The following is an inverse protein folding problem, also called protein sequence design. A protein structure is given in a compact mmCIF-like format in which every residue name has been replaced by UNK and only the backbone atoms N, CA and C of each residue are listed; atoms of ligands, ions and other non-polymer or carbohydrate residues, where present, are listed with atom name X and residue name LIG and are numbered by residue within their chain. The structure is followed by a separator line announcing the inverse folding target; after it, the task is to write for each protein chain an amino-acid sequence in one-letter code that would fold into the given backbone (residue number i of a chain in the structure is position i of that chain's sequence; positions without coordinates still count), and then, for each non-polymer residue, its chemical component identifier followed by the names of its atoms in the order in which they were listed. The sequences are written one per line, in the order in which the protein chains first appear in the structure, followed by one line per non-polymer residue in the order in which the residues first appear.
data_IF_152953693566
#
_entry.id   IF_152953693566
#
_cell.length_a   1.000
_cell.length_b   1.000
_cell.length_c   1.000
_cell.angle_alpha   90.00
_cell.angle_beta   90.00
_cell.angle_gamma   90.00
#
_symmetry.space_group_name_H-M   'P 1'
#
loop_
_entity.id
_entity.type
_entity.pdbx_description
1 polymer ?
#
# COMPACT_ATOMS: atom_id res chain seq x y z
N UNK A 1 -24.82 -11.91 80.40
CA UNK A 1 -23.58 -13.04 80.24
C UNK A 1 -23.15 -12.42 78.97
N UNK A 2 -22.18 -11.92 78.73
CA UNK A 2 -21.81 -11.50 76.95
C UNK A 2 -20.60 -12.65 77.07
N UNK A 3 -20.92 -13.02 76.01
CA UNK A 3 -19.45 -14.18 74.99
C UNK A 3 -18.83 -13.48 74.57
N UNK A 4 -17.26 -13.53 74.75
CA UNK A 4 -15.87 -13.05 74.51
C UNK A 4 -16.40 -13.60 73.05
N UNK A 5 -15.58 -12.52 72.39
CA UNK A 5 -14.87 -12.38 71.27
C UNK A 5 -13.46 -12.69 70.88
N UNK A 6 -12.81 -13.96 70.13
CA UNK A 6 -11.63 -13.94 70.66
C UNK A 6 -11.05 -13.64 69.60
N UNK A 7 -9.98 -12.50 69.52
CA UNK A 7 -8.89 -11.74 67.97
C UNK A 7 -8.42 -13.24 67.32
N UNK A 8 -8.30 -13.85 66.59
CA UNK A 8 -7.48 -14.54 65.73
C UNK A 8 -6.53 -13.09 65.42
N UNK A 9 -5.18 -13.49 65.74
CA UNK A 9 -3.84 -12.02 65.07
C UNK A 9 -3.61 -12.70 63.97
N UNK A 10 -3.06 -12.24 63.17
CA UNK A 10 -3.09 -11.88 61.75
C UNK A 10 -1.16 -11.79 61.71
N UNK A 11 -0.90 -13.27 61.28
CA UNK A 11 0.45 -13.42 61.20
C UNK A 11 1.35 -12.52 60.30
N UNK A 12 2.23 -11.71 60.62
CA UNK A 12 2.57 -10.78 59.16
C UNK A 12 3.90 -11.71 58.83
N UNK A 13 3.81 -12.15 57.55
CA UNK A 13 4.59 -12.54 56.78
C UNK A 13 5.35 -11.73 56.42
N UNK A 14 6.97 -11.77 57.03
CA UNK A 14 7.88 -11.50 56.66
C UNK A 14 8.45 -11.51 55.19
N UNK A 15 7.71 -11.12 54.27
CA UNK A 15 8.97 -11.04 52.57
C UNK A 15 10.11 -10.96 52.96
N UNK A 16 10.69 -12.24 52.45
CA UNK A 16 12.09 -11.92 52.76
C UNK A 16 13.16 -11.52 51.57
N UNK A 17 13.27 -10.35 51.91
CA UNK A 17 13.27 -8.86 51.03
C UNK A 17 15.15 -9.28 50.41
N UNK A 18 15.70 -10.33 51.03
CA UNK A 18 16.95 -10.72 50.39
C UNK A 18 17.14 -11.58 49.43
N UNK A 19 16.25 -12.76 49.44
CA UNK A 19 16.21 -12.99 47.68
C UNK A 19 15.34 -11.88 46.62
N UNK A 20 14.64 -11.30 47.32
CA UNK A 20 14.39 -10.40 45.71
C UNK A 20 15.03 -9.31 45.60
N UNK A 21 16.01 -8.94 46.56
CA UNK A 21 17.55 -8.04 45.91
C UNK A 21 18.20 -8.85 45.51
N UNK A 22 18.10 -10.49 46.01
CA UNK A 22 19.53 -11.22 45.06
C UNK A 22 19.28 -11.52 43.80
N UNK A 23 17.64 -11.86 43.30
CA UNK A 23 16.72 -12.08 41.90
C UNK A 23 17.40 -10.36 41.30
N UNK A 24 17.39 -9.68 41.34
CA UNK A 24 17.25 -8.72 41.21
C UNK A 24 18.96 -7.72 40.76
N UNK A 25 19.76 -8.06 41.25
CA UNK A 25 20.90 -7.92 40.75
C UNK A 25 21.56 -8.91 39.99
N UNK A 26 20.67 -10.33 39.91
CA UNK A 26 21.27 -11.63 39.07
C UNK A 26 20.49 -10.93 37.70
N UNK A 27 19.52 -10.33 37.90
CA UNK A 27 18.96 -10.06 36.46
C UNK A 27 19.73 -8.81 35.79
N UNK A 28 20.09 -8.02 36.98
CA UNK A 28 21.17 -6.94 35.87
C UNK A 28 22.05 -7.38 35.52
N UNK A 29 23.42 -7.84 36.49
CA UNK A 29 24.21 -9.03 36.23
C UNK A 29 24.42 -9.47 34.34
N UNK A 30 22.83 -10.47 34.22
CA UNK A 30 22.55 -11.20 33.56
C UNK A 30 22.51 -10.15 32.22
N UNK A 31 21.69 -9.43 32.02
CA UNK A 31 21.88 -7.79 31.05
C UNK A 31 22.94 -7.45 30.69
N UNK A 32 23.94 -7.02 31.86
CA UNK A 32 25.10 -6.14 31.77
C UNK A 32 25.70 -7.58 30.89
N UNK A 33 26.21 -8.79 31.24
CA UNK A 33 26.81 -9.29 30.67
C UNK A 33 26.46 -10.02 29.35
N UNK A 34 25.11 -9.92 28.72
CA UNK A 34 24.74 -10.20 27.46
C UNK A 34 25.05 -8.83 27.15
N UNK A 35 24.65 -7.48 27.27
CA UNK A 35 25.26 -6.16 26.78
C UNK A 35 26.90 -6.57 26.29
N UNK A 36 27.61 -6.57 26.75
CA UNK A 36 28.83 -6.66 27.10
C UNK A 36 29.44 -8.04 25.65
N UNK A 37 28.55 -9.09 25.74
CA UNK A 37 29.37 -10.03 24.91
C UNK A 37 28.42 -9.71 23.35
N UNK A 38 27.05 -8.94 23.48
CA UNK A 38 26.77 -8.25 21.85
C UNK A 38 27.90 -7.32 21.50
N UNK A 39 28.37 -6.61 22.30
CA UNK A 39 29.05 -5.39 21.59
C UNK A 39 30.57 -5.82 21.39
N UNK A 40 31.38 -7.24 22.09
CA UNK A 40 32.19 -7.46 21.50
C UNK A 40 32.16 -8.25 20.19
N UNK A 41 31.24 -8.61 20.31
CA UNK A 41 30.90 -10.05 18.68
C UNK A 41 29.70 -9.17 17.66
N UNK A 42 29.88 -7.98 17.45
CA UNK A 42 29.53 -6.67 16.58
C UNK A 42 30.85 -6.83 15.45
N UNK A 43 30.09 -7.56 14.41
CA UNK A 43 31.12 -7.09 13.33
C UNK A 43 31.36 -5.15 13.16
N UNK A 44 32.43 -4.75 12.58
CA UNK A 44 32.89 -3.27 12.62
C UNK A 44 31.71 -2.90 11.47
N UNK A 45 31.45 -1.55 11.39
CA UNK A 45 29.98 -1.18 10.37
C UNK A 45 31.35 -1.32 9.23
N UNK A 46 30.33 -1.43 7.82
CA UNK A 46 31.24 -1.32 6.70
C UNK A 46 31.98 0.29 6.36
N UNK A 47 33.03 0.23 6.16
CA UNK A 47 33.57 1.57 5.54
C UNK A 47 33.01 2.07 4.51
N UNK A 48 32.16 3.73 4.45
CA UNK A 48 31.65 4.42 3.56
C UNK A 48 33.18 4.66 2.94
N UNK A 49 33.04 4.38 1.53
CA UNK A 49 34.47 5.37 0.68
C UNK A 49 34.03 6.70 1.03
N UNK A 50 34.68 7.67 1.16
CA UNK A 50 35.24 8.79 1.18
C UNK A 50 35.46 9.35 -0.36
N UNK A 51 34.48 10.05 -1.02
CA UNK A 51 34.30 10.55 -2.32
C UNK A 51 35.11 11.80 -2.00
N UNK A 52 36.36 11.88 -2.31
CA UNK A 52 37.50 12.80 -2.25
C UNK A 52 37.15 13.64 -3.29
N UNK A 53 36.56 15.00 -3.65
CA UNK A 53 36.33 16.09 -4.87
C UNK A 53 37.55 16.34 -4.86
N UNK A 54 38.06 16.15 -5.63
CA UNK A 54 39.42 16.73 -6.32
C UNK A 54 39.08 17.45 -7.93
N UNK A 55 38.93 18.67 -7.42
CA UNK A 55 38.88 19.78 -9.06
C UNK A 55 40.39 20.14 -9.62
N UNK A 56 40.26 19.20 -10.84
CA UNK A 56 41.68 20.44 -11.73
C UNK A 56 40.80 19.86 -13.40
N UNK A 57 41.40 21.41 -13.71
CA UNK A 57 41.06 21.37 -15.23
C UNK A 57 42.16 21.24 -16.54
N UNK A 58 41.28 20.85 -17.28
CA UNK A 58 42.66 20.99 -19.01
C UNK A 58 43.05 19.81 -19.54
N UNK A 59 42.66 19.70 -20.67
CA UNK A 59 43.31 19.77 -22.16
C UNK A 59 42.88 18.75 -22.81
N UNK A 60 41.95 19.18 -24.27
CA UNK A 60 41.85 18.38 -25.21
C UNK A 60 42.72 17.52 -25.77
N UNK A 61 42.94 16.51 -26.19
CA UNK A 61 42.50 15.72 -28.08
C UNK A 61 42.22 14.72 -28.74
N UNK A 62 41.02 14.92 -29.40
CA UNK A 62 41.51 14.13 -30.74
C UNK A 62 41.48 12.19 -30.50
N UNK A 63 40.38 12.06 -31.24
CA UNK A 63 40.41 10.92 -32.29
C UNK A 63 40.54 9.68 -32.22
N UNK A 64 39.87 8.37 -32.43
CA UNK A 64 40.13 6.85 -32.59
C UNK A 64 38.51 6.21 -32.62
N UNK A 65 38.00 6.17 -33.84
CA UNK A 65 37.06 5.39 -34.32
C UNK A 65 37.24 3.45 -33.88
N UNK A 66 36.64 3.48 -32.73
CA UNK A 66 35.96 2.04 -33.82
C UNK A 66 34.72 1.17 -32.55
N UNK A 67 33.99 0.67 -33.69
CA UNK A 67 32.90 -0.24 -33.80
C UNK A 67 31.77 -0.27 -32.55
N UNK A 68 30.39 -0.07 -32.71
CA UNK A 68 29.55 -0.26 -32.21
C UNK A 68 29.21 -1.79 -31.44
N UNK A 69 29.35 -1.88 -30.40
CA UNK A 69 28.63 -3.19 -29.79
C UNK A 69 27.26 -2.95 -29.14
N UNK A 70 26.03 -3.92 -29.95
CA UNK A 70 24.96 -2.87 -28.69
C UNK A 70 24.91 -3.26 -27.48
N UNK A 71 24.66 -2.30 -26.93
CA UNK A 71 24.90 -2.01 -25.22
C UNK A 71 23.24 -2.49 -25.46
N UNK A 72 23.27 -3.93 -24.90
CA UNK A 72 21.88 -4.34 -24.25
C UNK A 72 21.33 -3.07 -22.95
N UNK A 73 20.68 -2.42 -23.19
CA UNK A 73 19.68 -2.11 -22.61
C UNK A 73 19.44 -2.59 -20.76
N UNK A 74 20.42 -1.97 -19.96
CA UNK A 74 19.93 -2.17 -18.51
C UNK A 74 19.07 -1.73 -18.06
N UNK A 75 18.02 -2.81 -17.37
CA UNK A 75 16.69 -2.84 -16.61
C UNK A 75 16.78 -1.35 -15.45
N UNK A 76 16.28 -0.26 -16.39
CA UNK A 76 15.65 0.76 -15.44
C UNK A 76 14.64 -0.02 -13.99
N UNK A 77 15.52 0.07 -13.04
CA UNK A 77 14.63 -0.18 -12.03
C UNK A 77 13.51 0.81 -11.44
N UNK A 78 12.64 0.52 -12.24
CA UNK A 78 11.18 0.94 -12.25
C UNK A 78 11.01 0.90 -10.93
N UNK A 79 10.50 1.81 -10.41
CA UNK A 79 9.61 2.21 -9.04
C UNK A 79 8.73 2.68 -9.06
N UNK A 80 7.38 2.10 -8.67
CA UNK A 80 5.82 2.71 -8.62
C UNK A 80 6.00 3.69 -8.57
N UNK A 81 4.94 4.44 -9.17
CA UNK A 81 5.32 5.95 -9.33
C UNK A 81 5.24 6.77 -7.60
N UNK A 82 5.86 7.10 -6.92
CA UNK A 82 5.63 7.43 -6.13
C UNK A 82 4.68 8.92 -6.42
N UNK A 83 4.10 9.15 -6.22
CA UNK A 83 2.63 10.21 -5.95
C UNK A 83 3.51 11.56 -5.91
N UNK A 84 3.84 12.58 -6.57
CA UNK A 84 4.78 13.29 -6.72
C UNK A 84 4.41 14.16 -5.61
N UNK A 85 5.37 14.67 -4.61
CA UNK A 85 4.29 15.88 -3.62
C UNK A 85 4.13 17.18 -4.52
N UNK A 86 3.31 17.34 -4.76
CA UNK A 86 2.62 18.76 -5.69
C UNK A 86 2.40 19.56 -3.93
N UNK A 87 3.95 20.59 -4.27
CA UNK A 87 3.88 21.52 -3.27
C UNK A 87 2.87 22.12 -3.46
N UNK A 88 1.83 22.17 -2.85
CA UNK A 88 0.53 23.29 -2.98
C UNK A 88 0.92 23.12 -1.27
N UNK A 89 0.37 24.62 -1.09
CA UNK A 89 0.27 25.14 0.08
C UNK A 89 -1.32 24.79 0.60
N UNK A 90 -0.82 24.64 1.80
CA UNK A 90 -1.75 23.96 3.18
C UNK A 90 -3.33 24.06 2.49
N UNK A 91 -3.88 23.80 1.81
CA UNK A 91 -5.02 23.58 1.77
C UNK A 91 -5.82 22.64 3.01
N UNK A 92 -6.69 23.21 3.39
CA UNK A 92 -7.43 22.70 4.28
C UNK A 92 -7.97 21.40 3.35
N UNK A 93 -8.26 20.48 3.90
CA UNK A 93 -8.74 19.43 2.68
C UNK A 93 -10.48 19.54 2.68
N UNK A 94 -10.87 19.47 1.41
CA UNK A 94 -12.11 19.89 1.22
C UNK A 94 -13.27 18.81 1.43
N UNK A 95 -14.16 19.03 1.93
CA UNK A 95 -15.64 18.06 2.37
C UNK A 95 -15.86 17.44 1.15
N UNK A 96 -15.73 15.82 1.74
CA UNK A 96 -16.07 14.79 0.87
C UNK A 96 -17.19 15.04 0.03
N UNK A 97 -18.35 15.07 0.10
CA UNK A 97 -19.58 15.33 -0.81
C UNK A 97 -19.62 16.68 -1.76
N UNK A 98 -18.68 17.49 -0.93
CA UNK A 98 -18.85 18.95 -2.26
C UNK A 98 -17.40 18.07 -3.60
N UNK A 99 -16.33 17.37 -3.14
CA UNK A 99 -15.68 17.13 -4.28
C UNK A 99 -16.22 16.21 -5.01
N UNK A 100 -17.31 14.62 -4.65
CA UNK A 100 -18.18 13.99 -5.28
C UNK A 100 -19.04 14.22 -6.30
N UNK A 101 -19.86 15.77 -5.99
CA UNK A 101 -20.31 16.52 -6.67
C UNK A 101 -19.55 17.02 -8.13
N UNK A 102 -18.59 17.39 -8.06
CA UNK A 102 -18.08 18.68 -8.79
C UNK A 102 -17.02 17.21 -10.28
N UNK A 103 -17.03 16.31 -9.78
CA UNK A 103 -16.44 15.22 -10.81
C UNK A 103 -17.13 14.44 -11.10
N UNK A 104 -17.01 13.83 -13.11
CA UNK A 104 -17.42 12.81 -13.48
C UNK A 104 -17.42 11.38 -12.86
N UNK A 105 -18.03 10.85 -12.24
CA UNK A 105 -17.99 9.32 -11.68
C UNK A 105 -18.65 8.11 -12.16
N UNK A 106 -18.22 6.90 -11.86
CA UNK A 106 -19.11 5.68 -12.62
C UNK A 106 -19.50 5.60 -11.11
N UNK A 107 -20.59 5.63 -10.82
CA UNK A 107 -21.23 5.19 -9.72
C UNK A 107 -21.24 3.23 -9.23
N UNK A 108 -20.47 2.96 -7.88
CA UNK A 108 -20.47 1.27 -7.37
C UNK A 108 -22.06 1.21 -6.55
N UNK A 109 -22.38 0.05 -7.03
CA UNK A 109 -23.76 -0.17 -6.68
C UNK A 109 -23.69 -1.62 -6.41
N UNK A 110 -23.48 -2.42 -5.30
CA UNK A 110 -23.53 -3.59 -5.01
C UNK A 110 -24.80 -3.71 -3.38
N UNK A 111 -25.11 -5.47 -2.95
CA UNK A 111 -25.42 -5.51 -1.97
C UNK A 111 -24.79 -5.08 -0.70
N UNK A 112 -23.83 -4.72 -0.67
CA UNK A 112 -22.73 -4.50 0.30
C UNK A 112 -21.64 -3.21 0.31
N UNK A 113 -21.44 -2.75 -1.12
CA UNK A 113 -20.92 -1.61 -1.29
C UNK A 113 -21.49 -0.50 -2.00
N UNK A 114 -21.45 0.77 -1.75
CA UNK A 114 -22.02 1.94 -2.46
C UNK A 114 -20.82 2.74 -2.84
N UNK A 115 -20.98 3.76 -3.63
CA UNK A 115 -19.66 4.41 -4.21
C UNK A 115 -19.38 4.59 -5.45
N UNK A 116 -18.20 5.29 -5.52
CA UNK A 116 -17.84 5.43 -7.43
C UNK A 116 -16.40 5.40 -7.57
N UNK A 117 -16.04 5.29 -8.78
CA UNK A 117 -14.85 6.04 -9.67
C UNK A 117 -15.31 7.13 -10.25
N UNK A 118 -13.71 7.92 -9.27
CA UNK A 118 -13.50 9.44 -10.38
C UNK A 118 -12.50 8.74 -11.66
N UNK A 119 -13.81 9.46 -12.54
CA UNK A 119 -12.91 9.21 -14.44
C UNK A 119 -11.56 10.26 -14.23
N UNK A 120 -11.28 11.94 -12.98
CA UNK A 120 -10.03 11.91 -13.39
C UNK A 120 -8.98 11.26 -12.64
N UNK A 121 -7.96 10.52 -13.38
CA UNK A 121 -6.90 9.71 -12.90
C UNK A 121 -7.11 8.21 -12.44
N UNK A 122 -8.81 7.81 -13.01
CA UNK A 122 -9.14 6.91 -13.04
C UNK A 122 -8.87 5.85 -11.22
N UNK A 123 -9.40 6.74 -10.27
CA UNK A 123 -9.20 6.00 -8.95
C UNK A 123 -10.96 5.57 -8.27
N UNK A 124 -10.43 4.40 -7.55
CA UNK A 124 -11.58 3.67 -6.94
C UNK A 124 -11.27 4.47 -5.19
N UNK A 125 -11.70 5.70 -5.24
CA UNK A 125 -11.54 7.02 -4.20
C UNK A 125 -13.36 7.16 -3.05
N UNK A 126 -14.05 6.29 -3.46
CA UNK A 126 -15.31 6.39 -2.79
C UNK A 126 -15.80 5.06 -2.70
N UNK A 127 -15.59 4.77 -1.58
CA UNK A 127 -16.61 3.84 -1.12
C UNK A 127 -16.92 3.66 0.37
N UNK A 128 -18.43 3.24 0.23
CA UNK A 128 -18.71 3.12 1.89
C UNK A 128 -19.81 1.83 2.36
N UNK A 129 -19.74 1.14 3.15
CA UNK A 129 -20.10 0.01 3.11
C UNK A 129 -21.17 0.05 3.86
N UNK A 130 -22.08 -1.05 3.05
CA UNK A 130 -23.47 -0.98 3.37
C UNK A 130 -23.86 -2.06 4.52
N UNK A 131 -24.52 -1.76 5.77
CA UNK A 131 -25.11 -2.43 6.72
C UNK A 131 -23.86 -2.10 8.15
N UNK A 132 -22.58 -1.48 7.83
CA UNK A 132 -21.79 -1.12 8.94
C UNK A 132 -22.07 0.43 9.17
N UNK A 133 -22.03 0.40 10.30
CA UNK A 133 -22.28 1.88 10.92
C UNK A 133 -21.21 2.48 12.02
N UNK A 134 -21.29 3.72 12.15
CA UNK A 134 -19.77 4.21 12.76
C UNK A 134 -20.04 4.02 14.30
N UNK A 135 -21.61 4.09 14.80
CA UNK A 135 -21.99 3.30 16.20
C UNK A 135 -23.15 2.46 16.23
N UNK A 136 -23.36 2.21 17.26
CA UNK A 136 -24.48 0.75 17.40
C UNK A 136 -26.17 1.70 16.98
N UNK A 137 -26.08 2.91 16.52
CA UNK A 137 -27.42 3.33 16.53
C UNK A 137 -27.69 3.27 15.26
N UNK A 138 -29.15 2.71 14.89
CA UNK A 138 -29.59 2.42 13.49
C UNK A 138 -29.28 3.81 12.57
N UNK A 139 -29.93 4.96 13.27
CA UNK A 139 -29.12 6.19 12.90
C UNK A 139 -28.39 7.01 12.79
N UNK A 140 -26.96 6.07 13.12
CA UNK A 140 -25.82 6.42 12.61
C UNK A 140 -25.54 6.10 11.45
N UNK A 141 -24.19 7.11 10.87
CA UNK A 141 -23.53 6.96 9.87
C UNK A 141 -22.99 5.71 9.19
N UNK A 142 -23.32 5.17 7.95
CA UNK A 142 -22.84 4.04 7.47
C UNK A 142 -21.21 4.33 7.05
N UNK A 143 -19.87 3.29 7.71
CA UNK A 143 -18.72 3.37 7.14
C UNK A 143 -18.46 3.97 5.89
N UNK A 144 -17.44 5.28 5.89
CA UNK A 144 -16.70 5.29 4.31
C UNK A 144 -15.08 4.82 4.87
N UNK A 145 -15.06 4.00 4.03
CA UNK A 145 -13.98 3.01 4.04
C UNK A 145 -12.83 4.05 3.39
N UNK A 146 -13.00 4.41 1.80
CA UNK A 146 -12.51 5.03 0.51
C UNK A 146 -13.09 6.71 1.17
N UNK A 147 -12.44 7.47 0.68
CA UNK A 147 -12.64 8.92 0.66
C UNK A 147 -11.37 9.88 -0.26
N UNK A 148 -12.01 10.81 -1.47
CA UNK A 148 -11.17 11.03 -2.37
C UNK A 148 -9.97 11.75 -1.64
N UNK A 149 -8.84 11.80 -3.00
CA UNK A 149 -7.97 12.30 -2.80
C UNK A 149 -7.68 13.60 -2.27
N UNK A 150 -8.88 14.56 -2.47
CA UNK A 150 -8.56 15.81 -2.09
C UNK A 150 -9.62 16.15 -0.29
N UNK A 151 -9.84 15.06 -0.26
CA UNK A 151 -10.32 14.94 0.98
C UNK A 151 -9.81 14.82 2.35
N UNK A 152 -10.07 15.51 3.47
CA UNK A 152 -9.38 15.59 4.74
C UNK A 152 -8.74 14.12 5.26
N UNK A 153 -9.62 12.82 5.05
CA UNK A 153 -9.22 11.57 5.58
C UNK A 153 -9.32 10.94 4.01
N UNK A 154 -8.46 11.66 3.04
CA UNK A 154 -8.22 11.26 1.67
C UNK A 154 -7.57 9.91 2.31
N UNK A 155 -8.60 8.35 1.47
CA UNK A 155 -7.82 7.08 1.25
C UNK A 155 -8.35 6.71 -0.21
N UNK A 156 -7.65 6.27 -0.64
CA UNK A 156 -8.19 5.73 -2.24
C UNK A 156 -6.75 4.20 -2.85
N UNK A 157 -7.61 3.73 -3.42
CA UNK A 157 -7.00 2.58 -4.83
C UNK A 157 -6.60 3.29 -6.27
N UNK A 158 -5.35 3.25 -6.84
CA UNK A 158 -5.20 3.84 -8.05
C UNK A 158 -4.43 2.52 -9.44
N UNK A 159 -4.72 2.00 -9.95
CA UNK A 159 -4.31 1.12 -10.80
C UNK A 159 -3.65 2.05 -12.63
N UNK A 160 -2.89 1.55 -12.77
CA UNK A 160 -1.70 2.45 -14.01
C UNK A 160 -0.52 1.39 -14.26
N UNK A 161 -0.06 2.63 -15.39
CA UNK A 161 1.48 1.76 -15.73
C UNK A 161 2.43 2.50 -15.44
N UNK A 162 3.45 2.36 -15.72
CA UNK A 162 4.78 3.41 -15.78
C UNK A 162 5.58 2.82 -17.29
N UNK A 163 5.73 4.32 -17.98
CA UNK A 163 6.58 3.80 -19.35
C UNK A 163 7.88 4.15 -19.07
N UNK A 164 8.81 3.04 -19.79
CA UNK A 164 10.20 3.46 -20.24
C UNK A 164 10.01 5.10 -20.47
N UNK A 165 11.10 5.55 -20.69
CA UNK A 165 11.53 6.98 -21.48
C UNK A 165 10.81 7.57 -22.71
N UNK A 166 10.11 8.29 -22.63
CA UNK A 166 9.43 8.91 -23.73
C UNK A 166 8.45 8.10 -24.25
N UNK A 167 7.73 7.50 -23.18
CA UNK A 167 6.25 6.62 -23.46
C UNK A 167 5.20 7.26 -22.92
N UNK A 168 4.18 8.33 -23.62
CA UNK A 168 3.57 8.72 -22.69
C UNK A 168 2.25 8.07 -21.73
N UNK A 169 2.05 7.80 -20.69
CA UNK A 169 1.10 6.95 -20.06
C UNK A 169 0.13 7.84 -19.32
N UNK A 170 -1.18 7.45 -18.98
CA UNK A 170 -1.99 8.40 -18.15
C UNK A 170 -1.48 8.24 -16.79
N UNK A 171 -1.47 9.59 -16.50
CA UNK A 171 -1.23 10.72 -15.03
C UNK A 171 -2.57 10.51 -14.31
N UNK A 172 -2.67 11.51 -12.97
CA UNK A 172 -3.16 11.72 -11.96
C UNK A 172 -4.22 12.55 -11.80
N UNK A 173 -4.15 13.33 -13.55
CA UNK A 173 -5.14 13.94 -14.11
C UNK A 173 -5.79 13.69 -15.22
N UNK A 174 -5.04 12.62 -15.95
CA UNK A 174 -5.70 11.89 -17.02
C UNK A 174 -7.30 11.76 -16.91
N UNK A 175 -8.20 12.12 -17.46
CA UNK A 175 -9.54 12.25 -17.84
C UNK A 175 -9.89 11.01 -18.71
N UNK A 176 -9.98 9.74 -18.04
CA UNK A 176 -11.04 8.66 -18.88
C UNK A 176 -12.11 8.76 -18.87
N UNK A 177 -12.64 8.14 -19.91
CA UNK A 177 -13.86 7.93 -20.75
C UNK A 177 -14.44 6.21 -20.33
N UNK A 178 -15.85 6.56 -19.78
CA UNK A 178 -16.17 5.12 -19.05
C UNK A 178 -17.33 4.38 -20.26
N UNK A 179 -17.13 3.25 -20.44
CA UNK A 179 -17.93 2.92 -21.12
C UNK A 179 -19.58 2.16 -20.63
N UNK A 180 -20.32 2.81 -18.97
CA UNK A 180 -21.14 2.71 -18.74
C UNK A 180 -21.34 3.48 -17.16
N UNK A 181 -22.32 3.65 -16.67
CA UNK A 181 -22.19 4.48 -15.76
C UNK A 181 -21.90 4.27 -14.33
N UNK A 182 -22.39 3.05 -14.15
CA UNK A 182 -22.42 2.37 -12.99
C UNK A 182 -22.28 0.92 -13.00
N UNK A 183 -20.97 0.53 -12.27
CA UNK A 183 -20.55 -0.71 -11.85
C UNK A 183 -21.27 -1.42 -10.83
N UNK A 184 -21.48 -2.76 -10.94
CA UNK A 184 -22.85 -4.19 -10.96
C UNK A 184 -21.91 -5.32 -10.49
N UNK A 185 -22.04 -5.85 -9.82
CA UNK A 185 -21.79 -7.55 -10.07
C UNK A 185 -21.89 -8.14 -11.25
N UNK A 186 -23.27 -7.52 -11.87
CA UNK A 186 -23.42 -7.95 -13.43
C UNK A 186 -22.61 -7.44 -14.43
N UNK A 187 -22.50 -6.64 -14.38
CA UNK A 187 -21.83 -5.46 -15.10
C UNK A 187 -20.85 -4.57 -14.68
N UNK A 188 -19.41 -4.94 -15.23
CA UNK A 188 -17.98 -4.33 -15.20
C UNK A 188 -18.25 -3.29 -15.84
N UNK A 189 -17.17 -2.22 -16.00
CA UNK A 189 -16.84 -1.11 -16.63
C UNK A 189 -15.50 -1.02 -17.08
N UNK A 190 -15.20 -0.25 -18.08
CA UNK A 190 -14.49 -0.06 -18.52
C UNK A 190 -13.99 1.12 -18.72
N UNK A 191 -12.99 1.87 -18.03
CA UNK A 191 -12.24 2.99 -18.66
C UNK A 191 -11.60 3.24 -19.72
N UNK A 192 -10.96 3.90 -20.71
CA UNK A 192 -10.45 4.38 -21.72
C UNK A 192 -9.79 5.23 -21.97
N UNK A 193 -8.44 5.35 -21.78
CA UNK A 193 -7.66 6.69 -22.14
C UNK A 193 -6.75 6.59 -23.25
N UNK A 194 -6.89 6.91 -24.11
CA UNK A 194 -5.29 7.22 -25.83
C UNK A 194 -4.36 8.17 -25.50
N UNK A 195 -3.64 8.08 -25.43
CA UNK A 195 -2.20 8.79 -25.17
C UNK A 195 -2.07 9.78 -26.58
N UNK A 196 -2.81 9.59 -27.70
CA UNK A 196 -2.59 10.41 -28.86
C UNK A 196 -1.32 9.59 -29.95
N UNK A 197 -0.77 9.27 -29.45
CA UNK A 197 0.63 8.65 -29.99
C UNK A 197 0.45 7.21 -30.17
N UNK A 198 -0.89 6.50 -30.44
CA UNK A 198 -1.12 5.14 -30.47
C UNK A 198 -1.18 4.50 -29.66
N UNK A 199 -0.79 4.44 -28.33
CA UNK A 199 -1.32 4.08 -27.28
C UNK A 199 -2.56 4.17 -26.68
N UNK A 200 -3.39 2.75 -26.27
CA UNK A 200 -4.67 2.81 -25.74
C UNK A 200 -4.70 2.35 -24.46
N UNK A 201 -5.39 2.47 -23.35
CA UNK A 201 -5.45 2.02 -22.24
C UNK A 201 -6.46 2.09 -22.20
N UNK A 202 -6.74 0.54 -21.10
CA UNK A 202 -8.10 0.22 -20.75
C UNK A 202 -7.55 -0.17 -19.32
N UNK A 203 -8.88 0.17 -18.73
CA UNK A 203 -8.64 -0.53 -17.26
C UNK A 203 -10.35 -0.76 -16.83
N UNK A 204 -10.65 -2.42 -16.94
CA UNK A 204 -11.72 -2.42 -16.67
C UNK A 204 -11.93 -3.01 -15.27
N UNK A 205 -12.68 -2.64 -14.52
CA UNK A 205 -13.55 -2.88 -13.36
C UNK A 205 -14.54 -3.78 -12.92
N UNK A 206 -14.28 -5.29 -12.67
CA UNK A 206 -15.50 -6.11 -12.37
C UNK A 206 -15.74 -6.30 -11.13
N UNK A 207 -16.58 -6.20 -10.41
CA UNK A 207 -16.73 -6.13 -8.66
C UNK A 207 -17.59 -7.51 -8.57
N UNK A 208 -17.35 -8.41 -7.33
CA UNK A 208 -18.33 -9.24 -7.00
C UNK A 208 -19.40 -8.69 -5.91
N UNK A 209 -20.00 -9.78 -5.64
CA UNK A 209 -21.57 -9.37 -4.70
C UNK A 209 -21.04 -9.18 -3.03
N UNK A 210 -19.40 -9.16 -2.73
CA UNK A 210 -19.34 -8.88 -1.39
C UNK A 210 -18.07 -7.66 -1.91
N UNK A 211 -16.40 -7.54 -1.75
CA UNK A 211 -15.79 -6.50 -1.70
C UNK A 211 -14.30 -6.84 -2.72
N UNK A 212 -14.47 -7.73 -3.33
CA UNK A 212 -13.61 -8.32 -4.27
C UNK A 212 -13.51 -7.47 -5.52
N UNK A 213 -12.60 -6.76 -5.72
CA UNK A 213 -12.31 -5.88 -7.11
C UNK A 213 -11.65 -6.60 -7.93
N UNK A 214 -12.21 -7.36 -9.19
CA UNK A 214 -10.90 -7.94 -10.31
C UNK A 214 -10.81 -6.46 -11.36
N UNK A 215 -9.56 -6.09 -11.47
CA UNK A 215 -8.88 -4.91 -11.82
C UNK A 215 -8.01 -5.19 -13.17
N UNK A 216 -8.70 -5.71 -14.43
CA UNK A 216 -8.00 -5.91 -15.75
C UNK A 216 -7.41 -4.74 -16.56
N UNK A 217 -6.08 -4.67 -16.75
CA UNK A 217 -5.57 -3.56 -17.50
C UNK A 217 -4.72 -3.37 -18.47
N UNK A 218 -5.63 -3.08 -19.61
CA UNK A 218 -4.95 -3.73 -21.16
C UNK A 218 -4.43 -2.25 -21.65
N UNK A 219 -3.30 -2.83 -22.41
CA UNK A 219 -2.79 -1.79 -23.74
C UNK A 219 -2.95 -2.02 -24.50
N UNK A 220 -3.60 -1.50 -25.93
CA UNK A 220 -3.04 -1.99 -26.95
C UNK A 220 -2.34 -0.69 -27.63
N UNK A 221 -1.52 -1.05 -28.36
CA UNK A 221 -0.45 -0.61 -29.29
C UNK A 221 -0.37 -0.52 -30.83
N UNK A 222 -1.18 0.39 -31.38
CA UNK A 222 -1.24 0.96 -32.91
C UNK A 222 0.30 1.43 -33.42
N UNK A 223 0.96 2.00 -32.75
CA UNK A 223 2.18 2.63 -33.36
C UNK A 223 2.95 1.78 -34.15
N UNK A 224 4.56 2.42 -34.36
CA UNK A 224 5.25 1.83 -35.59
C UNK A 224 6.39 0.94 -34.42
N UNK A 225 6.24 0.84 -33.03
CA UNK A 225 7.38 0.83 -32.42
C UNK A 225 6.62 0.09 -30.96
N UNK A 226 7.74 -1.01 -30.58
CA UNK A 226 7.38 -1.64 -29.19
C UNK A 226 7.05 -0.59 -28.03
N UNK A 227 6.25 -0.56 -26.80
CA UNK A 227 6.00 0.37 -26.12
C UNK A 227 6.40 -0.92 -24.78
N UNK A 228 7.41 -0.14 -23.77
CA UNK A 228 7.93 -0.76 -22.81
C UNK A 228 7.44 -0.69 -21.48
N UNK A 229 6.50 -1.13 -20.75
CA UNK A 229 5.84 -0.60 -19.96
C UNK A 229 6.17 -1.42 -18.19
N UNK A 230 5.42 -0.94 -17.00
CA UNK A 230 5.34 -1.60 -16.14
C UNK A 230 3.96 -1.50 -15.24
N UNK A 231 3.26 -2.20 -15.24
CA UNK A 231 1.70 -2.31 -14.41
C UNK A 231 1.78 -2.00 -12.93
N UNK A 232 1.49 -1.05 -12.22
CA UNK A 232 1.16 -0.54 -10.85
C UNK A 232 0.02 -1.10 -10.54
N UNK A 233 -0.32 -1.42 -9.07
CA UNK A 233 -1.46 -0.80 -8.28
C UNK A 233 -0.62 -0.11 -7.21
N UNK A 234 -1.60 0.97 -6.45
CA UNK A 234 -1.46 1.60 -5.46
C UNK A 234 -2.92 1.60 -4.16
N UNK A 235 -2.44 1.57 -3.20
CA UNK A 235 -3.29 2.93 -1.74
C UNK A 235 -2.56 3.73 -1.16
N UNK A 236 -3.03 4.77 -1.01
CA UNK A 236 -2.65 5.85 -0.22
C UNK A 236 -3.92 6.72 0.54
N UNK A 237 -2.99 6.87 2.00
CA UNK A 237 -3.60 6.90 2.88
C UNK A 237 -2.96 8.32 3.48
N UNK A 238 -4.38 9.32 3.96
CA UNK A 238 -3.49 10.51 3.90
C UNK A 238 -3.94 10.88 5.82
N UNK A 239 -2.54 11.09 6.47
CA UNK A 239 -3.21 10.93 7.96
C UNK A 239 -2.97 10.07 8.66
N UNK A 240 -2.49 9.67 10.29
CA UNK A 240 -2.01 7.94 10.96
C UNK A 240 -3.40 8.13 11.64
N UNK A 241 -4.46 7.45 11.56
CA UNK A 241 -5.64 7.15 12.01
C UNK A 241 -5.23 6.71 13.56
N UNK A 242 -6.80 6.90 13.82
CA UNK A 242 -6.54 6.88 15.62
C UNK A 242 -6.81 5.25 15.47
N UNK A 243 -6.02 4.49 16.08
CA UNK A 243 -5.77 2.97 16.24
C UNK A 243 -6.07 2.66 18.07
N UNK A 244 -7.03 1.61 17.89
CA UNK A 244 -7.05 1.23 19.39
C UNK A 244 -6.20 0.76 20.40
N UNK A 245 -4.78 0.83 20.25
CA UNK A 245 -3.53 0.41 20.85
C UNK A 245 -4.21 -1.24 21.11
N UNK A 246 -4.69 -2.06 20.76
CA UNK A 246 -4.49 -3.79 21.57
C UNK A 246 -3.63 -4.14 20.55
N UNK A 247 -2.36 -4.67 21.77
CA UNK A 247 -1.36 -5.24 20.82
C UNK A 247 -1.39 -6.64 20.25
N UNK A 248 -2.19 -7.34 20.39
CA UNK A 248 -2.65 -8.88 19.78
C UNK A 248 -3.70 -8.18 18.41
N UNK A 249 -3.57 -6.83 18.28
CA UNK A 249 -4.73 -6.62 16.76
C UNK A 249 -3.61 -5.82 15.77
N UNK A 250 -3.28 -6.33 14.73
CA UNK A 250 -2.69 -5.13 13.69
C UNK A 250 -3.42 -4.35 13.36
N UNK A 251 -3.05 -3.05 13.62
CA UNK A 251 -4.04 -1.80 12.74
C UNK A 251 -2.54 -1.01 12.28
N UNK A 252 -2.17 -1.09 10.97
CA UNK A 252 -0.82 -0.49 10.04
C UNK A 252 -0.99 -0.95 9.13
N UNK A 253 0.07 -1.44 8.21
CA UNK A 253 0.44 -1.80 7.14
C UNK A 253 1.24 -3.39 6.97
N UNK A 254 0.47 -4.02 5.93
CA UNK A 254 0.79 -5.34 6.10
C UNK A 254 0.82 -6.08 5.06
N UNK A 255 1.06 -7.68 5.03
CA UNK A 255 1.24 -7.69 3.51
C UNK A 255 1.79 -9.00 3.77
N UNK A 256 1.63 -10.40 2.23
CA UNK A 256 2.00 -11.16 2.41
C UNK A 256 3.57 -11.42 1.52
N UNK A 257 4.57 -11.90 1.82
CA UNK A 257 5.70 -12.27 0.31
C UNK A 257 6.43 -13.64 0.49
N UNK A 258 6.46 -14.41 -0.09
CA UNK A 258 6.93 -16.02 -0.14
C UNK A 258 6.10 -16.41 1.03
N UNK A 259 4.93 -15.95 1.10
CA UNK A 259 4.57 -17.05 2.05
C UNK A 259 4.93 -16.42 4.32
N UNK A 260 5.17 -15.37 4.11
CA UNK A 260 5.76 -15.13 5.12
C UNK A 260 5.10 -13.31 5.13
N UNK A 261 3.71 -13.42 6.40
CA UNK A 261 3.46 -11.88 6.65
C UNK A 261 4.43 -10.77 7.19
N UNK A 262 4.28 -9.87 7.07
CA UNK A 262 4.83 -8.70 7.07
C UNK A 262 3.68 -7.74 8.13
N UNK A 263 4.16 -7.45 9.21
CA UNK A 263 3.61 -6.15 9.80
C UNK A 263 4.01 -4.93 10.08
N UNK A 264 3.78 -3.97 9.75
CA UNK A 264 4.74 -2.67 9.96
C UNK A 264 3.69 -1.50 10.35
N UNK A 265 3.98 -1.17 12.08
CA UNK A 265 3.17 -0.05 12.15
C UNK A 265 3.32 1.02 11.95
N UNK A 266 2.09 2.02 11.90
CA UNK A 266 3.08 3.98 11.51
C UNK A 266 4.03 4.09 12.05
N UNK A 267 4.22 4.19 13.35
CA UNK A 267 5.16 4.51 13.58
C UNK A 267 6.57 4.06 13.42
N UNK A 268 6.58 2.88 12.84
CA UNK A 268 7.73 2.02 12.43
C UNK A 268 8.07 2.47 11.11
N UNK A 269 7.14 2.90 10.35
CA UNK A 269 7.18 3.19 8.48
C UNK A 269 7.60 4.67 8.66
N UNK A 270 7.20 5.48 9.84
CA UNK A 270 7.70 6.86 9.80
C UNK A 270 9.50 6.65 10.09
N UNK A 271 9.90 6.19 10.88
CA UNK A 271 11.15 5.89 11.08
C UNK A 271 12.11 5.53 10.36
N UNK A 272 11.20 4.23 9.27
CA UNK A 272 12.05 3.72 8.48
C UNK A 272 11.93 4.59 6.87
N UNK A 273 11.14 5.38 7.15
CA UNK A 273 10.57 5.96 5.44
C UNK A 273 9.77 4.91 4.08
N UNK A 274 10.26 3.86 4.18
CA UNK A 274 9.84 2.28 3.39
C UNK A 274 10.92 1.65 3.76
N UNK A 275 9.98 0.54 3.55
CA UNK A 275 10.28 -1.01 3.41
C UNK A 275 9.91 -1.63 1.94
N UNK A 276 10.81 -2.31 1.42
CA UNK A 276 10.68 -2.87 0.08
C UNK A 276 10.99 -4.27 0.26
N UNK A 277 9.77 -5.22 -0.53
CA UNK A 277 9.86 -6.80 -0.52
C UNK A 277 9.71 -6.94 -2.36
N UNK A 278 10.36 -8.43 -2.74
CA UNK A 278 10.46 -9.07 -4.16
C UNK A 278 9.80 -10.24 -4.13
N UNK A 279 8.92 -10.48 -4.34
CA UNK A 279 7.79 -11.87 -4.27
C UNK A 279 7.41 -12.11 -5.86
N UNK A 280 7.07 -13.47 -5.86
CA UNK A 280 6.09 -14.64 -6.18
C UNK A 280 5.19 -14.49 -5.42
N UNK A 281 3.75 -13.55 -6.46
CA UNK A 281 2.87 -14.11 -6.11
C UNK A 281 2.84 -12.89 -4.30
N UNK A 282 1.20 -13.35 -3.28
CA UNK A 282 1.35 -12.61 -2.25
C UNK A 282 0.39 -11.39 -2.51
N UNK A 283 0.33 -10.30 -1.48
CA UNK A 283 -0.39 -9.11 -1.66
C UNK A 283 0.02 -8.36 -0.53
N UNK A 284 -0.43 -6.84 -0.54
CA UNK A 284 0.02 -5.80 0.18
C UNK A 284 -1.11 -4.93 0.53
N UNK A 285 -1.31 -4.59 1.77
CA UNK A 285 -2.77 -3.78 2.27
C UNK A 285 -2.45 -2.82 3.35
N UNK A 286 -3.65 -2.17 3.96
CA UNK A 286 -3.39 -1.76 5.04
C UNK A 286 -4.70 -2.31 5.79
N UNK A 287 -4.55 -2.51 6.84
CA UNK A 287 -5.54 -2.57 8.11
C UNK A 287 -5.68 -1.63 9.28
N UNK A 288 -7.25 -1.45 9.47
CA UNK A 288 -7.63 -0.98 10.50
C UNK A 288 -8.50 -2.26 10.99
N UNK A 289 -8.89 -1.96 12.52
CA UNK A 289 -9.43 -2.92 13.50
C UNK A 289 -10.53 -3.56 12.69
N UNK A 290 -11.43 -3.16 11.87
CA UNK A 290 -12.58 -4.15 11.22
C UNK A 290 -12.47 -4.15 9.86
N UNK A 291 -11.46 -3.29 9.29
CA UNK A 291 -11.43 -3.34 7.89
C UNK A 291 -10.10 -3.32 6.84
N UNK A 292 -10.14 -3.89 5.71
CA UNK A 292 -8.65 -4.21 5.13
C UNK A 292 -9.47 -4.05 3.88
N UNK A 293 -7.84 -3.03 2.99
CA UNK A 293 -7.62 -3.15 2.01
C UNK A 293 -6.47 -3.19 1.49
N UNK A 294 -6.34 -3.95 0.48
CA UNK A 294 -5.30 -4.80 -0.32
C UNK A 294 -5.21 -5.30 -1.39
N UNK A 295 -4.04 -5.19 -2.23
CA UNK A 295 -3.83 -5.06 -3.67
C UNK A 295 -3.57 -6.41 -3.55
N UNK A 296 -3.25 -7.41 -4.61
CA UNK A 296 -3.15 -8.54 -4.61
C UNK A 296 -2.60 -8.27 -6.36
N UNK A 297 -1.25 -9.15 -6.35
CA UNK A 297 -1.10 -8.81 -7.57
C UNK A 297 -0.84 -10.29 -8.41
N UNK A 298 -1.04 -10.29 -9.73
CA UNK A 298 -0.98 -11.53 -10.41
C UNK A 298 0.37 -12.64 -9.47
N UNK A 299 -0.43 -13.74 -9.24
CA UNK A 299 0.42 -15.08 -8.24
C UNK A 299 1.47 -15.33 -8.98
N UNK A 300 1.52 -15.21 -10.42
CA UNK A 300 2.47 -15.96 -10.73
C UNK A 300 3.68 -15.20 -11.44
N UNK A 301 3.53 -13.79 -11.28
CA UNK A 301 4.66 -13.19 -11.56
C UNK A 301 5.41 -12.44 -10.45
N UNK A 302 6.96 -11.86 -10.40
CA UNK A 302 7.61 -11.75 -9.53
C UNK A 302 7.34 -10.08 -9.67
N UNK A 303 6.53 -9.34 -8.33
CA UNK A 303 6.66 -8.20 -8.25
C UNK A 303 7.22 -7.59 -7.13
N UNK A 304 7.59 -6.25 -7.59
CA UNK A 304 8.35 -5.42 -6.07
C UNK A 304 6.79 -5.08 -5.05
N UNK A 305 6.88 -5.20 -3.96
CA UNK A 305 6.21 -4.71 -3.29
C UNK A 305 6.46 -3.40 -2.24
N UNK A 306 5.71 -2.44 -1.85
CA UNK A 306 7.02 -1.29 -1.05
C UNK A 306 5.50 -0.57 0.18
N UNK A 307 6.37 -0.36 1.28
CA UNK A 307 5.30 0.28 2.18
C UNK A 307 6.25 1.59 2.40
N UNK A 308 5.48 2.79 2.10
CA UNK A 308 6.11 4.21 2.12
C UNK A 308 5.31 5.05 2.98
N UNK A 309 6.06 5.70 3.94
CA UNK A 309 5.86 7.11 4.50
C UNK A 309 6.34 8.58 3.75
N UNK A 310 5.83 9.02 3.70
CA UNK A 310 6.54 10.55 3.68
C UNK A 310 5.49 11.65 4.09
N UNK A 311 6.08 13.06 4.28
CA UNK A 311 5.33 14.25 4.82
C UNK A 311 5.13 14.87 3.78
N UNK A 312 3.48 15.45 3.68
CA UNK A 312 3.29 16.39 2.78
C UNK A 312 2.43 17.92 3.46
N UNK A 313 3.65 18.50 3.79
CA UNK A 313 3.63 19.68 4.81
C UNK A 313 3.43 19.19 5.90
N UNK A 314 2.60 19.00 6.86
CA UNK A 314 2.30 18.76 8.39
C UNK A 314 1.63 17.07 8.46
N UNK A 315 1.16 16.72 7.36
CA UNK A 315 0.74 15.45 7.18
C UNK A 315 1.29 14.40 6.68
N UNK A 316 1.14 13.32 7.29
CA UNK A 316 1.29 12.11 7.78
C UNK A 316 1.01 11.80 5.73
N UNK A 317 1.77 10.71 5.29
CA UNK A 317 1.27 9.78 3.79
C UNK A 317 1.71 8.82 3.77
N UNK A 318 0.42 7.72 4.33
CA UNK A 318 1.23 6.53 3.37
C UNK A 318 0.98 5.97 2.23
N UNK A 319 1.97 5.16 2.07
CA UNK A 319 1.37 3.66 0.71
C UNK A 319 1.69 2.83 1.22
N UNK A 320 0.68 1.79 0.19
CA UNK A 320 1.11 0.44 -0.28
C UNK A 320 1.18 0.60 -1.74
N UNK A 321 2.00 -0.16 -2.49
CA UNK A 321 2.31 -0.20 -3.88
C UNK A 321 3.26 -1.47 -4.62
N UNK A 322 2.30 -2.18 -5.54
CA UNK A 322 2.90 -2.82 -6.23
C UNK A 322 3.69 -3.06 -7.41
N UNK A 323 5.05 -2.77 -7.86
CA UNK A 323 5.12 -3.14 -9.46
C UNK A 323 5.47 -4.41 -10.04
N UNK A 324 4.45 -5.01 -11.14
CA UNK A 324 4.65 -6.13 -11.96
C UNK A 324 6.31 -5.63 -12.56
N UNK A 325 6.80 -6.70 -13.45
CA UNK A 325 7.86 -7.20 -14.16
C UNK A 325 7.49 -6.07 -15.81
N UNK A 326 8.46 -5.47 -16.05
CA UNK A 326 8.06 -4.49 -17.00
C UNK A 326 8.24 -5.98 -18.18
N UNK A 327 7.09 -5.33 -19.19
CA UNK A 327 6.14 -6.03 -20.52
C UNK A 327 6.67 -5.45 -21.72
N UNK A 328 7.01 -5.77 -22.90
CA UNK A 328 7.01 -4.90 -24.13
C UNK A 328 5.59 -5.15 -24.77
N UNK A 329 4.83 -4.40 -25.17
CA UNK A 329 4.21 -4.32 -25.66
C UNK A 329 4.28 -3.76 -27.54
N UNK A 330 4.38 -5.27 -28.23
CA UNK A 330 4.55 -5.04 -29.78
C UNK A 330 3.83 -4.00 -30.41
N UNK A 331 4.73 -3.53 -31.98
CA UNK A 331 3.80 -2.67 -32.46
C UNK A 331 3.02 -3.62 -32.91
N UNK A 332 1.25 -2.68 -33.37
CA UNK A 332 0.15 -3.56 -33.86
C UNK A 332 -0.20 -4.29 -32.70
N UNK A 333 0.17 -4.66 -31.23
CA UNK A 333 0.17 -5.75 -30.49
C UNK A 333 -1.25 -5.22 -28.80
N UNK A 334 -1.35 -5.75 -28.26
CA UNK A 334 -1.51 -5.62 -27.14
C UNK A 334 -1.22 -6.80 -25.69
N UNK A 335 -1.35 -6.28 -24.68
CA UNK A 335 -0.88 -6.73 -23.56
C UNK A 335 -1.87 -6.53 -22.52
N UNK A 336 -2.26 -7.55 -21.80
CA UNK A 336 -3.57 -7.58 -20.65
C UNK A 336 -2.63 -8.29 -19.38
N UNK A 337 -2.91 -7.33 -18.22
CA UNK A 337 -2.73 -7.90 -16.76
C UNK A 337 -3.98 -8.57 -15.88
N UNK A 338 -3.95 -9.00 -14.66
CA UNK A 338 -4.80 -8.87 -13.73
C UNK A 338 -4.78 -9.09 -12.60
N UNK A 339 -5.19 -8.31 -11.64
CA UNK A 339 -4.91 -7.91 -10.11
C UNK A 339 -6.01 -7.92 -9.59
N UNK A 340 -6.31 -8.51 -8.23
CA UNK A 340 -7.15 -7.99 -7.63
C UNK A 340 -6.96 -6.97 -6.85
N UNK A 341 -8.23 -6.31 -6.12
CA UNK A 341 -8.30 -5.63 -5.01
C UNK A 341 -9.08 -5.63 -4.24
N UNK A 342 -9.04 -5.76 -2.95
CA UNK A 342 -9.88 -5.93 -2.22
C UNK A 342 -10.30 -4.63 -0.89
N UNK A 343 -11.53 -4.21 -0.90
CA UNK A 343 -11.67 -3.03 0.11
C UNK A 343 -13.03 -3.42 0.69
N UNK A 344 -13.22 -4.14 1.82
CA UNK A 344 -14.02 -3.91 3.00
C UNK A 344 -13.89 -4.70 4.44
N UNK A 345 -14.86 -4.88 4.70
CA UNK A 345 -14.78 -6.06 6.53
C UNK A 345 -14.28 -7.21 6.26
N UNK A 346 -13.55 -7.77 7.60
CA UNK A 346 -12.37 -8.38 7.55
C UNK A 346 -13.43 -9.40 8.23
N UNK A 347 -14.45 -10.21 7.28
CA UNK A 347 -15.23 -11.23 7.86
C UNK A 347 -14.07 -12.93 7.03
N UNK A 348 -14.08 -13.48 8.37
CA UNK A 348 -12.83 -14.46 7.87
C UNK A 348 -13.68 -15.19 7.53
N UNK A 349 -14.70 -16.09 6.82
CA UNK A 349 -14.94 -17.07 6.23
C UNK A 349 -15.27 -16.27 4.61
N UNK A 350 -15.10 -14.99 4.50
CA UNK A 350 -15.03 -14.48 3.32
C UNK A 350 -13.63 -14.44 2.77
N UNK A 351 -12.74 -14.35 4.02
CA UNK A 351 -11.25 -13.47 3.18
C UNK A 351 -10.48 -15.21 2.66
N UNK A 352 -11.54 -16.46 3.82
CA UNK A 352 -10.78 -17.66 3.53
C UNK A 352 -10.99 -18.23 2.13
N UNK A 353 -12.12 -17.85 1.37
CA UNK A 353 -13.30 -18.24 0.73
C UNK A 353 -12.32 -17.53 -0.70
N UNK A 354 -11.77 -16.33 -0.35
CA UNK A 354 -10.43 -15.79 -0.83
C UNK A 354 -9.61 -16.08 -1.44
N UNK A 355 -9.27 -16.81 0.00
CA UNK A 355 -7.61 -17.39 -0.07
C UNK A 355 -7.51 -18.53 -0.94
N UNK A 356 -8.48 -19.45 -1.38
CA UNK A 356 -9.10 -20.19 -1.82
C UNK A 356 -9.09 -19.94 -3.61
N UNK A 357 -9.90 -19.35 -3.59
CA UNK A 357 -10.28 -18.74 -5.29
C UNK A 357 -9.11 -18.20 -5.86
N UNK A 358 -8.06 -17.09 -5.18
CA UNK A 358 -7.53 -16.37 -5.71
C UNK A 358 -6.29 -17.12 -5.61
N UNK A 359 -6.09 -17.97 -4.79
CA UNK A 359 -4.46 -18.71 -4.23
C UNK A 359 -3.43 -17.92 -3.75
N UNK A 360 -3.80 -16.90 -2.85
CA UNK A 360 -3.48 -16.38 -1.85
C UNK A 360 -3.03 -16.82 -0.70
N UNK A 361 -2.07 -16.46 0.24
CA UNK A 361 -2.09 -17.10 1.61
C UNK A 361 -2.22 -16.13 3.09
N UNK A 362 -3.23 -16.69 4.17
CA UNK A 362 -3.07 -15.75 5.06
C UNK A 362 -3.51 -14.42 5.02
N UNK A 363 -4.50 -14.36 4.82
CA UNK A 363 -5.51 -13.33 3.73
C UNK A 363 -6.81 -12.72 4.77
N UNK A 364 -7.11 -13.50 5.90
CA UNK A 364 -7.58 -13.23 7.43
C UNK A 364 -6.93 -13.03 8.16
#
# INVERSE_FOLDING_TARGET
MPRAFTQKGFGRQMIDNKNMILAIVLSIAILVGFQVYFDATRPPPPEQPLISEQLAPGAITQSGQTSSIPQTSRPVSGIAPVIPGTTVAQAKGQNRADILALNNRVKINTPRLHGSIALTGGRVDDLTLIGYREEQDADSAEIVLLSPKAANGAYYAQFGWVGAQGIKVPGQEAKWTASAQTLTPDSPVTLSWDNTEGLLFKRTFALDENYMFTVTQTVENTSKSAAVLNAYGLISRRGTPETTGFYILHEGLLGVSEKTLSEVDYDDLKDQGQVKNEAIGGWIGITDKYWLTALIPDQKLKSQTRYLHRMQGLVDMYQVDYLSPQVSVPAGGSITTENHFFAGAKEVKLLDAYEEKIGVTQFD
#
